data_IF_502692821484
#
_entry.id   IF_502692821484
#
_cell.length_a   1.000
_cell.length_b   1.000
_cell.length_c   1.000
_cell.angle_alpha   90.00
_cell.angle_beta   90.00
_cell.angle_gamma   90.00
#
_symmetry.space_group_name_H-M   'P 1'
#
loop_
_entity.id
_entity.type
_entity.pdbx_description
1 polymer ?
#
# COMPACT_ATOMS: atom_id res chain seq x y z
N UNK A 1 37.17 -45.13 -45.45
CA UNK A 1 38.12 -44.69 -44.52
C UNK A 1 37.91 -43.29 -44.19
N UNK A 2 38.27 -42.98 -42.81
CA UNK A 2 37.67 -42.20 -41.68
C UNK A 2 38.17 -40.84 -42.22
N UNK A 3 37.23 -39.92 -41.78
CA UNK A 3 37.80 -38.62 -40.57
C UNK A 3 36.70 -38.04 -40.09
N UNK A 4 36.86 -38.09 -39.01
CA UNK A 4 36.35 -37.36 -38.01
C UNK A 4 37.07 -36.00 -37.69
N UNK A 5 36.37 -35.09 -38.01
CA UNK A 5 36.97 -33.81 -36.93
C UNK A 5 35.34 -32.85 -36.71
N UNK A 6 34.42 -32.79 -35.27
CA UNK A 6 35.14 -32.24 -34.34
C UNK A 6 33.92 -31.03 -34.16
N UNK A 7 33.05 -31.08 -33.05
CA UNK A 7 32.15 -30.13 -32.51
C UNK A 7 32.40 -29.13 -31.43
N UNK A 8 32.88 -28.54 -31.69
CA UNK A 8 33.40 -27.24 -30.97
C UNK A 8 32.20 -26.42 -30.13
N UNK A 9 31.72 -27.25 -28.51
CA UNK A 9 30.93 -26.84 -27.75
C UNK A 9 31.44 -25.55 -27.06
N UNK A 10 31.39 -24.60 -27.47
CA UNK A 10 31.79 -23.56 -26.28
C UNK A 10 30.83 -23.15 -25.03
N UNK A 11 30.99 -23.89 -23.79
CA UNK A 11 30.55 -23.77 -22.93
C UNK A 11 31.10 -22.44 -22.35
N UNK A 12 30.49 -21.47 -22.79
CA UNK A 12 30.42 -19.95 -21.79
C UNK A 12 30.08 -20.29 -20.34
N UNK A 13 31.43 -20.34 -19.74
CA UNK A 13 31.10 -20.88 -18.25
C UNK A 13 31.08 -19.31 -17.69
N UNK A 14 29.83 -18.82 -17.22
CA UNK A 14 29.73 -17.51 -16.32
C UNK A 14 30.35 -17.58 -15.30
N UNK A 15 31.23 -16.91 -14.60
CA UNK A 15 32.13 -16.58 -13.97
C UNK A 15 31.51 -16.11 -12.89
N UNK A 16 30.05 -15.97 -11.88
CA UNK A 16 29.35 -15.62 -10.99
C UNK A 16 30.52 -15.63 -10.21
N UNK A 17 31.72 -14.52 -9.57
CA UNK A 17 32.31 -14.59 -8.38
C UNK A 17 31.99 -15.14 -7.30
N UNK A 18 32.54 -15.57 -6.85
CA UNK A 18 32.33 -16.22 -5.28
C UNK A 18 31.82 -15.48 -3.99
N UNK A 19 32.12 -14.27 -4.53
CA UNK A 19 31.86 -12.70 -3.58
C UNK A 19 30.42 -12.29 -3.55
N UNK A 20 29.63 -12.70 -4.74
CA UNK A 20 28.35 -12.55 -5.23
C UNK A 20 27.76 -13.38 -4.48
N UNK A 21 28.03 -14.43 -4.16
CA UNK A 21 26.92 -15.69 -3.90
C UNK A 21 26.91 -15.24 -2.12
N UNK A 22 28.16 -15.01 -1.40
CA UNK A 22 28.62 -14.52 -0.01
C UNK A 22 27.50 -13.28 0.14
N UNK A 23 27.70 -12.63 -0.28
CA UNK A 23 26.71 -11.75 0.02
C UNK A 23 25.39 -11.77 -0.01
N UNK A 24 25.08 -12.32 -0.71
CA UNK A 24 23.65 -12.80 -0.91
C UNK A 24 22.75 -13.69 0.12
N UNK A 25 24.08 -14.53 0.37
CA UNK A 25 23.74 -15.83 1.85
C UNK A 25 23.55 -14.69 2.76
N UNK A 26 24.26 -13.65 3.12
CA UNK A 26 24.36 -13.11 4.42
C UNK A 26 23.50 -11.94 4.85
N UNK A 27 22.60 -11.72 3.37
CA UNK A 27 21.73 -11.11 3.41
C UNK A 27 20.10 -11.52 3.71
N UNK A 28 20.29 -12.77 3.28
CA UNK A 28 19.18 -14.14 3.33
C UNK A 28 19.53 -14.41 4.90
N UNK A 29 20.08 -14.32 5.74
CA UNK A 29 20.56 -14.35 6.85
C UNK A 29 20.01 -13.63 8.16
N UNK A 30 20.10 -12.13 7.57
CA UNK A 30 19.59 -11.10 7.95
C UNK A 30 17.86 -11.35 7.73
N UNK A 31 17.59 -11.57 6.61
CA UNK A 31 16.23 -11.80 6.85
C UNK A 31 15.50 -12.75 7.09
N UNK A 32 16.22 -13.87 7.04
CA UNK A 32 15.55 -15.04 8.32
C UNK A 32 15.46 -14.86 10.13
N UNK A 33 16.52 -13.78 10.52
CA UNK A 33 16.96 -13.41 11.30
C UNK A 33 16.04 -12.31 12.11
N UNK A 34 15.35 -11.48 11.27
CA UNK A 34 14.12 -10.81 11.30
C UNK A 34 13.20 -11.12 11.46
N UNK A 35 12.66 -12.26 10.68
CA UNK A 35 11.81 -13.00 10.59
C UNK A 35 11.22 -13.69 12.26
N UNK A 36 12.53 -14.20 12.47
CA UNK A 36 12.17 -14.66 13.87
C UNK A 36 12.39 -13.97 14.72
N UNK A 37 12.31 -12.60 14.75
CA UNK A 37 12.42 -11.76 15.96
C UNK A 37 13.59 -11.24 16.52
N UNK A 38 14.67 -12.17 15.56
CA UNK A 38 16.20 -12.08 16.13
C UNK A 38 16.72 -10.67 15.85
N UNK A 39 16.17 -9.78 16.58
CA UNK A 39 16.71 -8.10 15.65
C UNK A 39 18.02 -8.16 15.88
N UNK A 40 18.79 -8.84 17.34
CA UNK A 40 20.38 -8.40 17.14
C UNK A 40 21.11 -8.81 15.83
N UNK A 41 20.51 -10.06 15.83
CA UNK A 41 21.59 -10.94 14.05
C UNK A 41 21.13 -10.24 12.99
N UNK A 42 19.96 -9.68 12.65
CA UNK A 42 19.20 -8.76 12.00
C UNK A 42 20.41 -7.39 11.82
N UNK A 43 20.66 -6.66 12.39
CA UNK A 43 21.08 -5.66 12.68
C UNK A 43 22.41 -5.91 11.98
N UNK A 44 23.24 -6.60 12.55
CA UNK A 44 24.35 -7.09 12.67
C UNK A 44 24.67 -7.22 10.99
N UNK A 45 23.71 -8.36 10.53
CA UNK A 45 23.96 -8.71 9.22
C UNK A 45 23.75 -7.67 7.97
N UNK A 46 22.54 -6.78 8.30
CA UNK A 46 22.04 -5.81 7.41
C UNK A 46 23.12 -4.60 7.86
N UNK A 47 24.39 -4.20 8.79
CA UNK A 47 24.36 -3.03 9.29
C UNK A 47 25.93 -3.17 7.98
N UNK A 48 26.79 -4.76 8.11
CA UNK A 48 27.70 -4.72 7.46
C UNK A 48 27.61 -4.90 5.64
N UNK A 49 26.51 -5.38 5.11
CA UNK A 49 25.61 -4.81 3.63
C UNK A 49 25.22 -3.80 3.78
N UNK A 50 24.49 -2.73 4.24
CA UNK A 50 24.55 -1.88 3.94
C UNK A 50 25.84 -0.90 4.04
N UNK A 51 26.37 -0.64 4.82
CA UNK A 51 27.71 0.01 4.74
C UNK A 51 28.52 -0.54 3.25
N UNK A 52 28.42 -1.41 2.64
CA UNK A 52 28.95 -1.95 1.36
C UNK A 52 27.97 -0.98 0.23
N UNK A 53 27.00 -0.64 0.68
CA UNK A 53 26.26 0.45 -0.23
C UNK A 53 25.22 -0.24 -0.61
N UNK A 54 24.28 -1.55 -0.28
CA UNK A 54 23.24 -1.85 -0.65
C UNK A 54 21.85 -1.24 -0.55
N UNK A 55 21.15 -0.81 -1.12
CA UNK A 55 20.34 0.07 -1.12
C UNK A 55 19.02 -0.19 0.05
N UNK A 56 19.06 -2.09 -0.24
CA UNK A 56 17.88 -2.76 0.03
C UNK A 56 17.95 -3.06 1.88
N UNK A 57 19.27 -3.35 2.30
CA UNK A 57 20.21 -3.07 3.68
C UNK A 57 20.23 -1.64 4.31
N UNK A 58 20.09 -0.73 3.59
CA UNK A 58 19.95 0.72 3.96
C UNK A 58 18.73 0.64 4.19
N UNK A 59 17.59 0.52 3.67
CA UNK A 59 16.37 0.87 3.84
C UNK A 59 15.86 -0.46 5.37
N UNK A 60 16.66 -1.36 5.07
CA UNK A 60 16.13 -2.38 6.27
C UNK A 60 16.34 -1.62 7.58
N UNK A 61 18.21 -1.13 7.49
CA UNK A 61 18.87 -0.76 8.50
C UNK A 61 17.83 0.49 9.39
N UNK A 62 17.59 1.64 8.38
CA UNK A 62 16.67 2.56 8.76
C UNK A 62 15.36 2.10 9.15
N UNK A 63 14.81 1.34 8.61
CA UNK A 63 13.47 0.53 9.27
C UNK A 63 13.29 0.26 10.70
N UNK A 64 14.80 -0.41 11.28
CA UNK A 64 15.23 -0.85 12.25
C UNK A 64 15.72 0.00 13.12
N UNK A 65 15.90 0.98 13.20
CA UNK A 65 16.24 2.52 13.79
C UNK A 65 15.03 3.37 13.99
N UNK A 66 14.15 3.51 12.93
CA UNK A 66 12.90 4.10 12.89
C UNK A 66 11.98 3.70 14.10
N UNK A 67 11.83 1.97 13.72
CA UNK A 67 11.28 1.19 14.54
C UNK A 67 11.91 0.79 16.33
N UNK A 68 13.29 1.80 16.39
CA UNK A 68 14.31 0.33 17.91
C UNK A 68 13.90 -1.08 17.49
N UNK A 69 14.27 -1.74 16.72
CA UNK A 69 14.15 -3.15 16.82
C UNK A 69 15.58 -3.86 16.71
N UNK A 70 16.31 -4.50 17.86
CA UNK A 70 17.59 -4.74 17.59
C UNK A 70 18.57 -3.54 18.26
N UNK A 71 18.16 -2.03 18.43
CA UNK A 71 18.78 -1.09 18.89
C UNK A 71 17.74 -0.23 19.74
N UNK A 72 17.77 0.87 20.20
CA UNK A 72 17.53 1.91 20.40
C UNK A 72 16.64 2.94 19.49
N UNK A 73 15.51 3.63 19.58
CA UNK A 73 14.99 4.09 18.19
C UNK A 73 15.62 5.24 18.16
N UNK A 74 16.15 5.32 17.25
CA UNK A 74 17.14 6.45 16.49
C UNK A 74 16.46 7.19 15.22
N UNK A 75 15.72 8.07 15.42
CA UNK A 75 15.16 8.73 14.02
C UNK A 75 16.50 9.67 12.64
N UNK A 76 16.99 10.15 13.50
CA UNK A 76 18.05 10.61 12.76
C UNK A 76 18.47 9.71 12.20
N UNK A 77 19.37 8.18 12.39
CA UNK A 77 19.95 7.41 11.89
C UNK A 77 19.21 7.10 10.81
N UNK A 78 17.76 6.33 10.88
CA UNK A 78 16.38 6.35 10.65
C UNK A 78 16.95 7.28 9.15
N UNK A 79 16.85 8.27 8.85
CA UNK A 79 16.59 9.45 8.06
C UNK A 79 18.07 9.40 7.01
N UNK A 80 19.06 9.00 7.86
CA UNK A 80 20.42 8.89 7.20
C UNK A 80 20.36 7.54 6.08
N UNK A 81 20.20 6.53 6.92
CA UNK A 81 20.00 5.16 5.66
C UNK A 81 19.16 5.56 5.00
N UNK A 82 18.00 5.75 5.01
CA UNK A 82 17.01 6.20 4.24
C UNK A 82 17.22 7.03 2.71
N UNK A 83 17.97 7.75 3.57
CA UNK A 83 18.96 9.21 2.71
C UNK A 83 19.71 8.33 1.62
N UNK A 84 20.32 7.05 2.17
CA UNK A 84 21.69 6.67 1.62
C UNK A 84 20.78 5.55 0.25
N UNK A 85 19.81 5.34 0.64
CA UNK A 85 18.96 4.29 0.09
C UNK A 85 18.20 4.86 -1.27
N UNK A 86 17.94 6.03 -0.85
CA UNK A 86 16.76 6.83 -1.35
C UNK A 86 17.72 7.22 -2.61
N UNK A 87 18.51 8.05 -2.45
CA UNK A 87 19.79 8.99 -3.20
C UNK A 87 20.35 7.44 -4.61
N UNK A 88 19.97 6.15 -4.21
CA UNK A 88 20.41 5.20 -5.49
C UNK A 88 19.14 5.18 -6.07
N UNK A 89 18.10 5.35 -5.82
CA UNK A 89 17.02 5.27 -6.41
C UNK A 89 15.69 4.54 -5.63
N UNK A 90 15.73 3.66 -4.41
CA UNK A 90 15.33 3.08 -4.14
C UNK A 90 14.03 3.78 -3.51
N UNK A 91 12.89 3.53 -4.80
CA UNK A 91 11.70 3.99 -4.49
C UNK A 91 10.99 4.13 -3.16
N UNK A 92 10.89 2.89 -2.20
CA UNK A 92 10.10 2.79 -0.92
C UNK A 92 10.97 2.92 -0.09
N UNK A 93 12.91 3.24 0.18
CA UNK A 93 13.26 4.30 0.77
C UNK A 93 13.12 5.65 0.30
N UNK A 94 12.81 6.88 -1.01
CA UNK A 94 12.55 7.44 -1.23
C UNK A 94 11.13 7.66 -0.37
N UNK A 95 9.99 6.88 -0.65
CA UNK A 95 8.90 7.24 0.11
C UNK A 95 9.06 7.38 1.57
N UNK A 96 9.61 6.39 2.08
CA UNK A 96 10.10 6.15 3.49
C UNK A 96 10.88 7.65 4.06
N UNK A 97 11.82 8.62 2.96
CA UNK A 97 12.55 9.33 3.46
C UNK A 97 11.18 10.81 3.27
N UNK A 98 10.84 10.70 2.10
CA UNK A 98 9.37 11.67 2.07
C UNK A 98 8.80 11.73 3.02
N UNK A 99 8.21 10.73 3.87
CA UNK A 99 7.16 10.28 5.19
C UNK A 99 8.18 11.45 6.26
N UNK A 100 9.21 11.35 6.22
CA UNK A 100 10.30 11.81 7.80
C UNK A 100 9.90 13.09 7.55
N UNK A 101 10.43 13.48 6.11
CA UNK A 101 9.92 15.24 6.12
C UNK A 101 8.89 15.53 6.21
N UNK A 102 7.75 14.96 5.46
CA UNK A 102 6.61 15.46 5.95
C UNK A 102 5.53 15.46 7.42
N UNK A 103 6.58 14.54 8.50
CA UNK A 103 6.08 14.51 9.69
C UNK A 103 7.37 15.05 10.80
N UNK A 104 8.24 15.55 10.04
CA UNK A 104 9.54 16.29 10.86
C UNK A 104 10.40 15.42 11.81
N UNK A 105 9.99 13.99 11.10
CA UNK A 105 10.85 12.68 12.30
C UNK A 105 11.99 12.61 12.36
N UNK A 106 12.98 13.11 12.62
CA UNK A 106 14.71 12.57 12.61
C UNK A 106 15.05 13.86 11.67
N UNK A 107 14.48 14.53 11.00
CA UNK A 107 14.77 15.83 9.98
C UNK A 107 14.20 16.94 10.13
N UNK A 108 14.43 18.15 10.29
CA UNK A 108 13.52 19.44 9.99
C UNK A 108 12.37 18.99 9.18
N UNK A 109 10.85 19.17 9.34
CA UNK A 109 9.72 19.39 9.04
C UNK A 109 9.88 19.76 7.64
N UNK A 110 9.53 19.33 6.01
CA UNK A 110 9.85 20.48 5.05
C UNK A 110 9.22 19.38 3.80
N UNK A 111 8.12 20.18 3.94
CA UNK A 111 7.14 19.93 2.49
C UNK A 111 7.63 19.49 1.02
N UNK A 112 8.67 20.60 0.77
CA UNK A 112 9.25 20.71 -0.21
C UNK A 112 9.68 19.64 -0.76
N UNK A 113 10.47 19.37 0.25
CA UNK A 113 11.21 17.93 0.21
C UNK A 113 10.61 16.70 0.43
N UNK A 114 9.82 16.58 1.14
CA UNK A 114 8.32 15.37 0.97
C UNK A 114 8.05 15.14 -0.47
N UNK A 115 7.61 16.42 -0.77
CA UNK A 115 6.96 16.05 -2.46
C UNK A 115 8.18 15.55 -3.12
N UNK A 116 9.29 16.36 -3.13
CA UNK A 116 10.63 15.68 -4.10
C UNK A 116 10.30 14.54 -3.83
N UNK A 117 10.59 13.82 -2.73
CA UNK A 117 10.81 12.45 -2.44
C UNK A 117 9.76 11.83 -2.82
N UNK A 118 8.35 11.86 -2.99
CA UNK A 118 7.42 11.07 -3.04
C UNK A 118 7.41 11.47 -4.73
N UNK A 119 7.65 12.47 -5.26
CA UNK A 119 7.60 12.34 -6.59
C UNK A 119 8.69 11.39 -7.22
N UNK A 120 10.14 11.40 -7.19
CA UNK A 120 10.77 10.43 -6.99
C UNK A 120 10.44 8.83 -7.26
N UNK A 121 9.58 8.61 -5.85
CA UNK A 121 8.62 7.33 -5.76
C UNK A 121 8.07 6.99 -6.86
N UNK A 122 6.79 7.71 -6.85
CA UNK A 122 6.03 7.67 -7.48
C UNK A 122 6.06 7.42 -8.98
N UNK A 123 6.77 8.41 -9.84
CA UNK A 123 7.29 7.97 -11.39
C UNK A 123 8.05 6.41 -11.32
N UNK A 124 8.42 5.70 -10.44
CA UNK A 124 8.59 4.38 -9.74
C UNK A 124 7.47 3.46 -9.93
N UNK A 125 6.50 3.81 -10.08
CA UNK A 125 5.29 3.21 -9.78
C UNK A 125 5.11 2.82 -8.50
N UNK A 126 5.75 3.58 -7.10
CA UNK A 126 5.57 3.40 -6.00
C UNK A 126 3.88 3.79 -5.23
N UNK A 127 3.22 3.08 -5.48
CA UNK A 127 1.45 4.06 -5.21
C UNK A 127 1.02 4.48 -4.25
N UNK A 128 1.78 4.66 -2.61
CA UNK A 128 1.47 4.62 -1.83
C UNK A 128 2.68 6.48 -1.61
N UNK A 129 3.48 6.70 -2.27
CA UNK A 129 4.02 7.70 -2.96
C UNK A 129 2.99 8.77 -3.54
N UNK A 130 2.46 8.23 -4.78
CA UNK A 130 1.33 8.71 -5.84
C UNK A 130 0.12 9.35 -4.37
N UNK A 131 0.10 8.26 -3.67
CA UNK A 131 -1.72 8.64 -2.25
C UNK A 131 -1.02 9.63 -1.79
N UNK A 132 0.15 9.57 -0.93
CA UNK A 132 0.75 10.80 -0.63
C UNK A 132 1.08 12.28 -1.18
N UNK A 133 1.50 12.56 -2.42
CA UNK A 133 1.57 13.36 -3.59
C UNK A 133 -0.20 13.97 -3.32
N UNK A 134 -1.18 13.08 -3.61
CA UNK A 134 -2.79 12.84 -3.78
C UNK A 134 -3.04 14.00 -2.87
N UNK A 135 -2.55 13.14 -1.40
CA UNK A 135 -2.82 13.98 -0.28
C UNK A 135 -2.31 15.49 -0.02
N UNK A 136 -0.96 15.79 -0.38
CA UNK A 136 -0.58 17.40 -0.45
C UNK A 136 -1.54 18.06 -1.28
N UNK A 137 -1.73 17.65 -2.46
CA UNK A 137 -2.54 18.65 -3.32
C UNK A 137 -3.87 18.66 -3.11
N UNK A 138 -4.62 17.50 -2.63
CA UNK A 138 -5.44 17.54 -2.47
C UNK A 138 -5.81 18.70 -1.01
N UNK A 139 -5.02 18.64 0.12
CA UNK A 139 -5.47 19.16 1.40
C UNK A 139 -5.00 20.83 1.31
N UNK A 140 -3.84 21.10 0.33
CA UNK A 140 -3.23 21.94 -0.05
C UNK A 140 -2.34 22.94 1.46
N UNK A 141 -1.93 22.34 2.43
CA UNK A 141 -1.33 22.25 3.51
C UNK A 141 -0.03 22.62 2.88
N UNK A 142 0.83 23.44 3.44
CA UNK A 142 2.44 23.41 2.56
C UNK A 142 2.28 23.62 1.01
N UNK A 143 1.66 23.09 0.25
CA UNK A 143 1.60 23.25 -1.13
C UNK A 143 0.41 23.63 -1.74
N UNK A 144 0.50 24.47 -2.91
CA UNK A 144 -0.74 25.26 -3.28
C UNK A 144 -2.12 24.00 -3.59
N UNK A 145 -2.83 24.32 -3.23
CA UNK A 145 -3.70 23.36 -3.33
C UNK A 145 -4.25 23.02 -4.68
N UNK A 146 -4.60 21.42 -5.28
CA UNK A 146 -4.52 21.33 -6.86
C UNK A 146 -5.51 20.41 -6.71
N UNK A 147 -6.87 20.29 -6.33
CA UNK A 147 -7.55 19.01 -6.49
C UNK A 147 -7.62 17.94 -7.89
N UNK A 148 -7.35 19.10 -8.66
CA UNK A 148 -6.99 18.30 -10.31
C UNK A 148 -6.07 17.12 -10.38
N UNK A 149 -5.22 18.02 -9.76
CA UNK A 149 -3.47 17.12 -9.61
C UNK A 149 -3.84 16.02 -8.50
N UNK A 150 -4.45 16.36 -7.84
CA UNK A 150 -4.89 15.31 -6.44
C UNK A 150 -5.83 13.97 -7.34
N UNK A 151 -6.30 14.16 -8.01
CA UNK A 151 -7.29 12.94 -9.00
C UNK A 151 -6.70 12.50 -10.02
N UNK A 152 -5.43 13.27 -10.66
CA UNK A 152 -5.13 12.45 -11.57
C UNK A 152 -3.90 11.20 -10.46
N UNK A 153 -3.38 11.74 -9.45
CA UNK A 153 -2.60 11.23 -8.90
C UNK A 153 -3.21 9.61 -8.16
N UNK A 154 -4.33 10.11 -7.19
CA UNK A 154 -5.27 9.14 -7.03
C UNK A 154 -5.78 7.86 -8.19
N UNK A 155 -5.86 8.34 -9.34
CA UNK A 155 -6.11 7.64 -10.42
C UNK A 155 -4.63 6.34 -10.78
N UNK A 156 -3.99 7.31 -10.57
CA UNK A 156 -2.40 6.13 -11.18
C UNK A 156 -2.41 5.58 -9.66
N UNK A 157 -2.14 6.44 -8.78
CA UNK A 157 -1.84 4.89 -7.60
C UNK A 157 -3.04 3.82 -7.52
N UNK A 158 -4.66 4.19 -7.78
CA UNK A 158 -5.33 3.22 -7.91
C UNK A 158 -5.02 2.17 -8.61
N UNK A 159 -4.23 2.16 -9.76
CA UNK A 159 -4.25 1.73 -10.70
C UNK A 159 -2.84 1.16 -10.49
N UNK A 160 -2.20 1.01 -9.66
CA UNK A 160 -1.01 0.66 -9.03
C UNK A 160 -1.47 -0.23 -7.79
N UNK A 161 -2.91 -0.50 -7.61
CA UNK A 161 -3.22 -1.19 -6.57
C UNK A 161 -3.37 -0.50 -5.40
N UNK A 162 -3.05 0.64 -5.09
CA UNK A 162 -3.75 1.43 -3.82
C UNK A 162 -5.48 1.14 -3.33
N UNK A 163 -5.97 0.81 -2.34
CA UNK A 163 -6.86 0.70 -2.07
C UNK A 163 -7.38 2.20 -1.47
N UNK A 164 -6.63 2.64 -0.43
CA UNK A 164 -6.62 4.18 -0.05
C UNK A 164 -6.89 4.81 -1.28
N UNK A 165 -6.11 5.00 -2.15
CA UNK A 165 -6.16 6.20 -3.46
C UNK A 165 -7.67 5.78 -4.38
N UNK A 166 -8.16 4.80 -4.70
CA UNK A 166 -9.53 3.95 -4.99
C UNK A 166 -10.73 4.72 -3.98
N UNK A 167 -10.64 4.57 -2.83
CA UNK A 167 -11.60 5.13 -1.67
C UNK A 167 -11.48 6.50 -1.55
N UNK A 168 -10.13 7.04 -1.90
CA UNK A 168 -10.45 8.62 -2.08
C UNK A 168 -10.83 9.18 -3.48
N UNK A 169 -10.65 8.51 -4.63
CA UNK A 169 -11.69 8.54 -5.48
C UNK A 169 -13.30 8.36 -5.73
N UNK A 170 -13.59 7.62 -4.61
CA UNK A 170 -15.11 7.33 -4.30
C UNK A 170 -15.28 8.34 -3.44
N UNK A 171 -14.74 8.97 -2.43
CA UNK A 171 -15.18 9.83 -1.45
C UNK A 171 -15.08 11.32 -2.18
N UNK A 172 -14.31 11.46 -3.32
CA UNK A 172 -14.17 13.25 -4.43
C UNK A 172 -15.40 12.76 -5.17
N UNK A 173 -15.82 11.54 -5.92
CA UNK A 173 -16.74 11.24 -6.63
C UNK A 173 -18.09 11.75 -6.35
N UNK A 174 -18.46 11.30 -4.88
CA UNK A 174 -19.29 11.12 -3.73
C UNK A 174 -19.87 12.44 -3.78
N UNK A 175 -18.54 13.59 -3.11
CA UNK A 175 -18.99 14.64 -2.66
C UNK A 175 -18.61 15.89 -3.71
N UNK A 176 -18.52 15.63 -4.99
CA UNK A 176 -17.92 16.37 -6.13
C UNK A 176 -16.45 17.07 -5.22
N UNK A 177 -15.97 16.64 -4.84
CA UNK A 177 -14.34 17.50 -4.51
C UNK A 177 -13.67 17.68 -5.23
N UNK A 178 -13.72 18.95 -6.02
CA UNK A 178 -13.09 19.37 -7.03
C UNK A 178 -13.54 19.09 -8.47
N UNK A 179 -14.71 18.05 -8.40
CA UNK A 179 -15.24 17.96 -9.66
C UNK A 179 -16.50 17.53 -9.46
N UNK A 180 -17.69 17.28 -10.52
CA UNK A 180 -18.75 17.39 -10.19
C UNK A 180 -19.60 15.77 -9.54
N UNK A 181 -20.12 16.01 -8.83
CA UNK A 181 -20.65 15.10 -8.60
C UNK A 181 -21.26 14.01 -8.86
N UNK A 182 -20.69 12.34 -8.93
CA UNK A 182 -21.24 11.42 -9.71
C UNK A 182 -20.95 10.04 -8.45
N UNK A 183 -22.40 9.43 -7.97
CA UNK A 183 -22.53 8.55 -7.33
C UNK A 183 -22.14 7.16 -7.79
N UNK A 184 -22.56 7.52 -8.84
CA UNK A 184 -22.40 5.73 -9.82
C UNK A 184 -20.91 5.77 -10.93
N UNK A 185 -19.82 6.99 -10.85
CA UNK A 185 -18.68 6.91 -10.47
C UNK A 185 -17.78 6.23 -9.25
N UNK A 186 -18.43 7.24 -7.76
CA UNK A 186 -18.19 6.94 -6.60
C UNK A 186 -18.26 5.27 -6.50
N UNK A 187 -19.24 4.69 -6.18
CA UNK A 187 -19.92 3.20 -6.46
C UNK A 187 -18.32 2.42 -7.10
N UNK A 188 -17.91 2.99 -8.49
CA UNK A 188 -17.38 2.18 -9.21
C UNK A 188 -15.92 1.97 -7.79
N UNK A 189 -15.03 2.90 -8.14
CA UNK A 189 -13.92 3.39 -7.04
C UNK A 189 -14.03 2.12 -5.52
N UNK A 190 -15.34 2.21 -4.97
CA UNK A 190 -15.49 1.88 -3.43
C UNK A 190 -15.39 0.16 -4.09
N UNK A 191 -16.17 -0.12 -5.41
CA UNK A 191 -16.02 -1.30 -5.84
C UNK A 191 -14.75 -2.15 -5.66
N UNK A 192 -13.84 -0.73 -6.45
CA UNK A 192 -12.51 -1.52 -6.49
C UNK A 192 -11.54 -1.77 -5.82
N UNK A 193 -11.72 -0.51 -4.80
CA UNK A 193 -10.98 -0.85 -3.00
C UNK A 193 -11.06 -2.23 -2.08
N UNK A 194 -13.05 -2.02 -2.26
CA UNK A 194 -13.27 -3.50 -1.47
C UNK A 194 -12.67 -4.27 -1.86
N UNK A 195 -12.82 -4.55 -3.46
CA UNK A 195 -11.72 -5.81 -3.77
C UNK A 195 -10.61 -6.28 -3.46
N UNK A 196 -9.87 -5.05 -2.74
CA UNK A 196 -8.93 -5.32 -2.25
C UNK A 196 -8.89 -5.39 -0.53
N UNK A 197 -10.30 -5.50 -0.09
CA UNK A 197 -11.08 -5.61 1.69
C UNK A 197 -10.70 -4.74 2.09
N UNK A 198 -10.50 -3.22 1.53
CA UNK A 198 -10.62 -1.83 2.20
C UNK A 198 -11.81 -1.81 3.00
N UNK A 199 -11.84 -1.88 4.14
CA UNK A 199 -13.03 -1.76 4.93
C UNK A 199 -13.90 -0.56 5.21
N UNK A 200 -13.28 0.80 5.08
CA UNK A 200 -14.25 1.92 4.46
C UNK A 200 -14.82 2.05 3.60
N UNK A 201 -14.66 1.35 2.41
CA UNK A 201 -15.20 1.33 1.06
C UNK A 201 -16.13 0.35 0.89
N UNK A 202 -15.86 -0.47 2.19
CA UNK A 202 -17.41 -1.83 1.91
C UNK A 202 -18.13 -1.27 2.95
N UNK A 203 -17.86 -0.35 4.07
CA UNK A 203 -18.89 0.39 4.74
C UNK A 203 -19.53 1.42 3.97
N UNK A 204 -18.70 2.33 3.22
CA UNK A 204 -19.19 2.99 1.88
C UNK A 204 -20.16 2.71 0.65
N UNK A 205 -20.37 1.23 0.26
CA UNK A 205 -21.21 0.28 -0.62
C UNK A 205 -22.20 0.05 0.06
N UNK A 206 -21.69 0.04 1.59
CA UNK A 206 -23.11 -0.22 2.66
C UNK A 206 -24.36 0.53 2.30
N UNK A 207 -23.63 1.87 2.72
CA UNK A 207 -24.54 2.95 2.38
C UNK A 207 -25.09 3.31 1.24
N UNK A 208 -23.93 3.02 0.21
CA UNK A 208 -24.60 3.72 -1.04
C UNK A 208 -26.12 2.66 -1.59
N UNK A 209 -25.58 1.18 -1.26
CA UNK A 209 -26.97 0.73 -1.27
C UNK A 209 -27.98 0.77 -0.68
N UNK A 210 -28.01 1.15 0.63
CA UNK A 210 -29.38 1.50 1.46
C UNK A 210 -30.21 2.58 0.99
N UNK A 211 -29.34 3.36 0.52
CA UNK A 211 -29.66 4.91 -0.04
C UNK A 211 -30.90 4.84 -1.58
N UNK A 212 -29.43 4.11 -2.09
CA UNK A 212 -29.72 3.65 -3.38
C UNK A 212 -29.01 4.95 -4.60
N UNK A 213 -27.81 5.55 -3.64
CA UNK A 213 -27.02 6.60 -4.12
C UNK A 213 -26.37 5.71 -5.42
N UNK A 214 -26.27 6.37 -6.74
CA UNK A 214 -25.41 5.70 -8.09
C UNK A 214 -25.85 4.43 -7.99
N UNK A 215 -26.65 3.33 -7.65
CA UNK A 215 -27.24 2.07 -7.49
C UNK A 215 -28.39 1.98 -7.09
N UNK A 216 -29.28 0.74 -7.62
CA UNK A 216 -30.35 0.75 -7.22
C UNK A 216 -30.39 0.50 -5.71
N UNK A 217 -31.03 0.88 -4.73
CA UNK A 217 -31.38 0.56 -3.22
C UNK A 217 -31.73 -1.22 -3.37
N UNK A 218 -30.71 -1.64 -2.43
CA UNK A 218 -30.72 -3.02 -1.99
C UNK A 218 -30.22 -3.05 -0.47
N UNK A 219 -31.19 -3.70 0.34
CA UNK A 219 -30.84 -4.08 1.72
C UNK A 219 -30.19 -5.25 1.59
N UNK A 220 -30.55 -6.41 0.87
CA UNK A 220 -29.49 -7.21 1.03
C UNK A 220 -27.93 -7.19 0.56
N UNK A 221 -27.98 -6.40 -0.41
CA UNK A 221 -26.67 -5.96 -0.29
C UNK A 221 -25.87 -4.87 0.82
N UNK A 222 -26.57 -3.91 1.22
CA UNK A 222 -26.90 -3.21 2.25
C UNK A 222 -25.75 -3.80 3.54
N UNK A 223 -26.94 -4.82 3.51
CA UNK A 223 -26.62 -5.87 4.69
C UNK A 223 -25.41 -6.35 4.65
N UNK A 224 -25.30 -7.12 3.45
CA UNK A 224 -24.10 -8.31 3.13
C UNK A 224 -22.86 -7.23 3.16
N UNK A 225 -22.31 -5.88 2.84
CA UNK A 225 -21.22 -4.99 3.24
C UNK A 225 -21.27 -4.75 4.32
N UNK A 226 -22.32 -4.29 5.30
CA UNK A 226 -21.98 -4.25 6.26
C UNK A 226 -21.80 -5.58 7.66
N UNK A 227 -22.35 -6.84 7.19
CA UNK A 227 -21.60 -8.14 7.71
C UNK A 227 -20.39 -8.20 7.49
N UNK A 228 -19.90 -8.13 6.41
CA UNK A 228 -18.27 -7.74 6.83
C UNK A 228 -17.57 -7.22 6.87
N UNK A 229 -17.63 -6.10 7.12
CA UNK A 229 -17.14 -5.64 8.49
C UNK A 229 -17.24 -5.35 9.99
N UNK A 230 -18.63 -5.64 9.63
CA UNK A 230 -18.95 -6.30 11.29
C UNK A 230 -18.02 -7.63 11.60
N UNK A 231 -17.41 -8.52 10.91
CA UNK A 231 -16.49 -9.58 10.80
C UNK A 231 -15.58 -8.99 11.29
N UNK A 232 -14.63 -7.89 10.60
CA UNK A 232 -13.81 -7.35 10.82
C UNK A 232 -13.63 -6.83 12.30
N UNK A 233 -14.17 -6.40 13.21
CA UNK A 233 -14.56 -5.69 14.80
C UNK A 233 -15.18 -4.55 14.28
N UNK A 234 -15.38 -4.15 13.44
CA UNK A 234 -15.93 -2.70 13.40
C UNK A 234 -17.19 -2.74 13.95
N UNK A 235 -17.48 -1.43 14.88
CA UNK A 235 -18.84 -1.49 15.91
C UNK A 235 -19.76 -0.43 15.06
N UNK A 236 -19.24 0.08 14.30
CA UNK A 236 -20.00 0.54 13.65
C UNK A 236 -20.74 0.09 12.37
N UNK A 237 -20.41 -1.04 11.76
CA UNK A 237 -19.97 -2.01 10.68
C UNK A 237 -21.23 -2.93 11.60
N UNK A 238 -21.50 -3.72 13.23
CA UNK A 238 -22.35 -4.16 13.87
C UNK A 238 -23.48 -3.37 13.26
N UNK A 239 -23.31 -2.30 13.93
CA UNK A 239 -24.66 -1.21 14.40
C UNK A 239 -25.36 -1.25 13.22
N UNK A 240 -24.90 -0.69 12.19
CA UNK A 240 -25.54 -0.72 10.53
C UNK A 240 -26.25 -1.69 10.31
N UNK A 241 -25.81 -2.78 10.24
CA UNK A 241 -25.83 -3.88 9.75
C UNK A 241 -27.58 -4.52 10.51
N UNK A 242 -26.86 -4.42 12.14
CA UNK A 242 -28.04 -4.85 12.81
C UNK A 242 -29.78 -3.49 12.18
N UNK A 243 -29.46 -2.19 12.09
CA UNK A 243 -30.60 -1.56 11.70
C UNK A 243 -31.10 -1.58 10.49
N UNK A 244 -30.32 -1.99 9.57
CA UNK A 244 -30.45 -2.59 8.01
C UNK A 244 -31.35 -4.02 8.37
N UNK A 245 -30.86 -5.06 9.10
CA UNK A 245 -31.60 -6.27 9.25
C UNK A 245 -33.31 -6.49 9.82
N UNK A 246 -33.15 -5.07 10.19
CA UNK A 246 -34.60 -4.94 10.57
C UNK A 246 -35.79 -4.62 10.01
N UNK A 247 -35.43 -4.14 8.18
CA UNK A 247 -35.37 -3.26 7.69
C UNK A 247 -36.18 -4.84 6.20
N UNK A 248 -35.64 -6.14 6.74
CA UNK A 248 -35.62 -7.28 6.03
C UNK A 248 -36.31 -8.37 6.55
N UNK A 249 -36.48 -9.08 5.55
CA UNK A 249 -37.42 -10.58 5.63
C UNK A 249 -36.47 -11.60 5.85
N UNK A 250 -36.26 -12.77 6.59
CA UNK A 250 -36.20 -13.61 7.12
C UNK A 250 -35.18 -14.22 5.77
N UNK A 251 -35.53 -14.31 4.65
CA UNK A 251 -35.69 -14.96 3.19
C UNK A 251 -34.25 -13.82 2.63
N UNK A 252 -34.14 -12.74 3.19
CA UNK A 252 -33.62 -11.92 2.46
C UNK A 252 -32.05 -11.75 3.27
N UNK A 253 -32.20 -11.63 4.63
CA UNK A 253 -31.58 -12.04 5.56
C UNK A 253 -30.72 -13.40 5.69
N UNK A 254 -30.97 -14.32 5.28
CA UNK A 254 -30.21 -15.40 5.01
C UNK A 254 -29.45 -15.32 3.78
N UNK A 255 -29.70 -14.89 2.42
CA UNK A 255 -29.09 -14.40 1.47
C UNK A 255 -28.16 -13.81 1.55
N UNK A 256 -28.14 -12.38 2.13
CA UNK A 256 -26.88 -11.66 2.79
C UNK A 256 -26.13 -12.08 3.35
N UNK A 257 -26.34 -12.70 4.24
CA UNK A 257 -25.02 -13.50 5.11
C UNK A 257 -24.44 -14.64 4.55
N UNK A 258 -25.50 -15.01 3.62
CA UNK A 258 -24.68 -15.82 2.64
C UNK A 258 -23.87 -15.46 1.71
N UNK A 259 -24.14 -14.65 0.94
CA UNK A 259 -23.39 -13.45 -0.21
C UNK A 259 -22.13 -13.09 0.68
N UNK A 260 -22.16 -12.45 1.78
CA UNK A 260 -21.34 -12.07 2.71
C UNK A 260 -20.02 -13.01 2.84
N UNK A 261 -20.59 -14.26 3.18
CA UNK A 261 -19.37 -15.33 3.48
C UNK A 261 -19.17 -15.76 2.04
N UNK A 262 -19.49 -15.73 1.11
CA UNK A 262 -19.03 -16.01 -0.50
C UNK A 262 -17.98 -14.79 -0.63
N UNK A 263 -18.39 -14.12 -0.26
CA UNK A 263 -17.18 -12.52 -0.57
C UNK A 263 -16.24 -13.06 0.15
N UNK A 264 -16.31 -12.95 1.50
CA UNK A 264 -14.86 -13.13 2.17
C UNK A 264 -13.81 -14.49 1.70
N UNK A 265 -14.97 -15.48 1.64
CA UNK A 265 -14.28 -16.47 0.94
C UNK A 265 -13.32 -16.21 -0.43
N UNK A 266 -14.05 -15.48 -1.76
CA UNK A 266 -13.53 -15.74 -3.16
C UNK A 266 -12.56 -14.12 -2.36
N UNK A 267 -11.75 -13.72 -1.23
CA UNK A 267 -11.02 -12.79 -1.01
C UNK A 267 -11.95 -11.32 -2.05
N UNK A 268 -12.91 -10.88 -2.02
CA UNK A 268 -13.82 -10.41 -2.15
C UNK A 268 -14.05 -9.71 -3.88
N UNK A 269 -13.43 -10.90 -4.68
CA UNK A 269 -13.22 -11.36 -6.48
C UNK A 269 -14.89 -11.50 -6.37
N UNK A 270 -15.54 -10.38 -7.49
CA UNK A 270 -16.96 -10.21 -7.84
C UNK A 270 -17.57 -10.31 -6.81
N UNK A 271 -17.59 -9.34 -6.05
CA UNK A 271 -18.71 -8.77 -5.24
C UNK A 271 -18.60 -6.82 -5.54
#
# INVERSE_FOLDING_TARGET
MRKITTTLCLIFSILVGSAGVSAQADYQKGVDAYRKSDYATALKQWTIIAEQGDAVAQLNLGTMYYRGQGTPKDNKMAAKWYRLAAKQGYAKAQHSLGLLYENGTGVTKDANSAMKWYKLAAKQGYADASHNLGVMHRVGNSVPQNRQTALKLYKLAAKQGSPHSAFALGLMHSKGDGIPQDYKEAVKWFRLASGWGHIPSQFNLGKFYYFGDGVQKDYVRAHMWWDIVARSGDKAGVETRDTVAKKMTLSQLKKSKKLARECVAKKYKGC
#
